data_IF_424907176658
#
_entry.id   IF_424907176658
#
_cell.length_a   1.000
_cell.length_b   1.000
_cell.length_c   1.000
_cell.angle_alpha   90.00
_cell.angle_beta   90.00
_cell.angle_gamma   90.00
#
_symmetry.space_group_name_H-M   'P 1'
#
loop_
_entity.id
_entity.type
_entity.pdbx_description
1 polymer ?
#
# COMPACT_ATOMS: atom_id res chain seq x y z
N UNK A 1 -6.04 -11.21 -4.62
CA UNK A 1 -4.75 -10.15 -4.70
C UNK A 1 -3.66 -9.87 -3.57
N UNK A 2 -4.14 -9.47 -2.40
CA UNK A 2 -3.11 -8.76 -1.32
C UNK A 2 -2.52 -9.95 -1.06
N UNK A 3 -3.04 -10.93 -0.87
CA UNK A 3 -2.40 -12.63 -0.37
C UNK A 3 -1.05 -12.89 -0.65
N UNK A 4 -0.82 -12.55 -2.10
CA UNK A 4 -0.05 -12.61 -3.25
C UNK A 4 1.12 -11.43 -3.08
N UNK A 5 0.92 -10.47 -1.96
CA UNK A 5 1.87 -9.25 -1.81
C UNK A 5 3.60 -9.53 -1.05
N UNK A 6 2.85 -11.04 -0.62
CA UNK A 6 4.58 -11.09 -0.19
C UNK A 6 4.55 -12.40 -0.57
N UNK A 7 4.98 -13.08 -2.01
CA UNK A 7 5.25 -13.79 -2.67
C UNK A 7 6.88 -14.15 -3.04
N UNK A 8 7.25 -15.15 -3.00
CA UNK A 8 8.56 -14.99 -2.82
C UNK A 8 9.25 -14.47 -3.64
N UNK A 9 8.70 -14.72 -5.41
CA UNK A 9 9.48 -14.02 -6.45
C UNK A 9 8.79 -12.89 -6.68
N UNK A 10 10.17 -11.73 -7.09
CA UNK A 10 10.09 -10.61 -7.05
C UNK A 10 8.88 -10.27 -8.27
N UNK A 11 9.01 -10.88 -9.55
CA UNK A 11 8.05 -11.08 -10.67
C UNK A 11 6.63 -11.11 -10.12
N UNK A 12 6.42 -12.05 -9.16
CA UNK A 12 4.87 -11.97 -8.64
C UNK A 12 4.51 -10.93 -7.86
N UNK A 13 5.51 -10.66 -7.33
CA UNK A 13 5.05 -9.27 -6.10
C UNK A 13 4.90 -8.27 -7.16
N UNK A 14 5.85 -7.95 -7.97
CA UNK A 14 5.58 -6.23 -9.10
C UNK A 14 4.55 -6.66 -9.82
N UNK A 15 3.76 -7.46 -10.13
CA UNK A 15 2.99 -8.20 -11.62
C UNK A 15 1.66 -8.05 -10.28
N UNK A 16 1.43 -8.43 -8.79
CA UNK A 16 0.39 -8.03 -8.01
C UNK A 16 -0.20 -6.74 -7.44
N UNK A 17 1.52 -5.53 -7.55
CA UNK A 17 1.47 -4.13 -7.23
C UNK A 17 1.11 -3.59 -8.20
N UNK A 18 1.53 -3.93 -9.37
CA UNK A 18 0.34 -3.22 -10.96
C UNK A 18 -0.92 -3.61 -10.76
N UNK A 19 -1.06 -5.03 -10.43
CA UNK A 19 -2.72 -5.27 -10.52
C UNK A 19 -3.53 -4.20 -9.54
N UNK A 20 -3.03 -4.30 -8.47
CA UNK A 20 -3.63 -3.62 -6.93
C UNK A 20 -3.77 -2.40 -7.37
N UNK A 21 -3.16 -1.24 -8.08
CA UNK A 21 -2.60 -0.16 -7.87
C UNK A 21 -3.55 0.33 -9.48
N UNK A 22 -3.51 -0.89 -10.79
CA UNK A 22 -4.76 -0.73 -11.82
C UNK A 22 -5.97 -0.72 -11.39
N UNK A 23 -6.24 -1.76 -10.09
CA UNK A 23 -7.74 -1.65 -9.83
C UNK A 23 -7.84 -0.39 -9.05
N UNK A 24 -7.18 0.32 -8.02
CA UNK A 24 -7.50 1.12 -7.35
C UNK A 24 -7.55 2.77 -8.51
N UNK A 25 -6.73 2.74 -9.65
CA UNK A 25 -6.83 3.70 -10.36
C UNK A 25 -8.13 3.64 -10.71
N UNK A 26 -8.79 2.40 -11.72
CA UNK A 26 -9.67 2.61 -12.89
C UNK A 26 -11.10 2.29 -11.92
N UNK A 27 -10.83 1.61 -10.98
CA UNK A 27 -12.06 1.29 -9.95
C UNK A 27 -12.84 2.36 -8.95
N UNK A 28 -11.42 3.01 -8.95
CA UNK A 28 -11.74 4.67 -7.49
C UNK A 28 -11.48 3.79 -6.47
N UNK A 29 -10.38 4.80 -5.33
CA UNK A 29 -9.86 3.84 -4.45
C UNK A 29 -10.84 3.91 -3.33
N UNK A 30 -11.94 4.83 -3.30
CA UNK A 30 -13.42 4.52 -2.73
C UNK A 30 -14.23 3.60 -2.72
N UNK A 31 -13.89 2.90 -3.85
CA UNK A 31 -14.80 1.43 -4.44
C UNK A 31 -13.90 0.38 -3.56
N UNK A 32 -12.92 0.46 -2.88
CA UNK A 32 -12.13 -0.25 -2.23
C UNK A 32 -11.81 -0.25 -0.99
N UNK A 33 -12.40 0.48 -0.42
CA UNK A 33 -12.15 0.78 0.94
C UNK A 33 -11.31 0.11 1.98
N UNK A 34 -11.28 -0.89 2.23
CA UNK A 34 -10.33 -2.12 2.89
C UNK A 34 -8.79 -1.98 2.11
N UNK A 35 -8.44 -1.85 1.51
CA UNK A 35 -7.32 -1.43 0.45
C UNK A 35 -6.04 -0.73 1.34
N UNK A 36 -6.40 0.22 1.54
CA UNK A 36 -5.15 0.71 2.53
C UNK A 36 -5.09 0.28 3.92
N UNK A 37 -6.26 0.43 4.65
CA UNK A 37 -6.07 -0.59 6.12
C UNK A 37 -5.22 -1.52 5.87
N UNK A 38 -5.72 -2.59 4.82
CA UNK A 38 -4.93 -3.92 5.26
C UNK A 38 -3.59 -3.80 4.41
N UNK A 39 -3.00 -2.80 3.42
CA UNK A 39 -1.76 -2.81 2.99
C UNK A 39 -0.52 -1.90 3.96
N UNK A 40 -1.62 -1.03 4.93
CA UNK A 40 -1.23 -0.21 6.05
C UNK A 40 -0.91 -1.52 7.38
N UNK A 41 -2.20 -2.67 7.81
CA UNK A 41 -1.36 -3.62 8.56
C UNK A 41 -0.40 -4.46 7.58
N UNK A 42 -0.46 -4.76 6.57
CA UNK A 42 0.86 -5.59 5.96
C UNK A 42 2.22 -4.98 6.24
N UNK A 43 2.35 -3.57 6.62
CA UNK A 43 3.93 -3.24 7.05
C UNK A 43 4.36 -4.21 8.47
N UNK A 44 3.05 -4.27 9.39
CA UNK A 44 3.58 -4.73 10.96
C UNK A 44 4.31 -6.27 10.11
N UNK A 45 3.86 -6.44 9.41
CA UNK A 45 4.32 -8.13 9.09
C UNK A 45 6.38 -8.32 9.39
N UNK A 46 6.25 -9.41 10.26
CA UNK A 46 7.58 -9.86 9.91
C UNK A 46 8.32 -10.48 8.72
N UNK A 47 7.77 -10.92 8.14
CA UNK A 47 8.02 -11.12 6.52
C UNK A 47 8.23 -10.31 5.69
N UNK A 48 9.63 -9.89 5.57
CA UNK A 48 10.14 -8.90 4.79
C UNK A 48 9.37 -8.95 3.42
N UNK A 49 9.50 -9.99 2.83
CA UNK A 49 8.67 -9.67 1.19
C UNK A 49 7.05 -9.17 1.22
N UNK A 50 6.45 -9.40 2.60
CA UNK A 50 5.24 -8.56 2.83
C UNK A 50 4.89 -7.41 2.70
N UNK A 51 6.00 -6.76 4.16
CA UNK A 51 6.59 -5.57 4.08
C UNK A 51 6.74 -4.84 2.88
N UNK A 52 7.48 -5.68 2.32
CA UNK A 52 8.37 -4.90 1.04
C UNK A 52 7.41 -4.42 -0.25
N UNK A 53 6.38 -5.43 -0.59
CA UNK A 53 5.63 -5.95 -1.72
C UNK A 53 4.40 -4.82 -1.09
N UNK A 54 4.58 -4.30 0.19
CA UNK A 54 3.02 -3.93 0.72
C UNK A 54 3.58 -2.28 0.94
N UNK A 55 4.75 -2.02 0.77
CA UNK A 55 5.60 -0.75 0.84
C UNK A 55 5.64 -0.33 -0.57
N UNK A 56 5.57 -1.50 -1.99
CA UNK A 56 5.74 -0.97 -3.43
C UNK A 56 3.93 -0.88 -3.69
N UNK A 57 3.05 -1.22 -3.57
CA UNK A 57 1.60 -1.25 -3.44
C UNK A 57 1.39 0.61 -3.16
N UNK A 58 1.60 0.82 -2.03
CA UNK A 58 1.58 1.91 -0.98
C UNK A 58 2.11 2.93 -1.76
N UNK A 59 3.56 2.87 -2.20
CA UNK A 59 4.18 3.84 -3.31
C UNK A 59 3.63 4.50 -4.41
N UNK A 60 3.26 3.25 -4.87
CA UNK A 60 2.46 3.47 -6.48
C UNK A 60 1.07 4.58 -6.55
N UNK A 61 0.03 3.83 -5.32
CA UNK A 61 -1.01 4.91 -4.82
C UNK A 61 -1.06 6.27 -4.46
N UNK A 62 -0.01 6.10 -3.39
CA UNK A 62 0.79 7.85 -3.69
C UNK A 62 1.06 8.37 -4.39
N UNK A 63 2.01 8.05 -5.21
CA UNK A 63 2.33 9.25 -6.55
C UNK A 63 1.05 8.97 -7.73
N UNK A 64 0.03 8.31 -7.71
CA UNK A 64 -1.09 8.40 -8.60
C UNK A 64 -2.21 8.89 -8.08
N UNK A 65 -2.40 9.14 -6.60
CA UNK A 65 -3.84 9.11 -6.09
C UNK A 65 -3.61 9.89 -4.56
N UNK A 66 -2.85 11.19 -4.32
CA UNK A 66 -2.24 11.65 -3.18
C UNK A 66 -3.26 12.75 -3.17
N UNK A 67 -3.93 13.73 -3.99
CA UNK A 67 -4.95 14.55 -3.24
C UNK A 67 -6.29 13.85 -3.06
N UNK A 68 -6.77 12.58 -3.45
CA UNK A 68 -7.41 11.89 -2.84
C UNK A 68 -7.42 11.09 -1.54
N UNK A 69 -5.53 10.93 -1.04
CA UNK A 69 -5.50 10.33 0.18
C UNK A 69 -5.52 11.62 1.27
N UNK A 70 -5.32 12.62 0.71
CA UNK A 70 -5.72 14.06 1.69
C UNK A 70 -7.01 14.82 1.99
N UNK A 71 -8.30 14.04 0.85
CA UNK A 71 -9.54 14.15 0.78
C UNK A 71 -10.14 14.04 1.88
N UNK A 72 -11.25 14.38 2.09
CA UNK A 72 -12.26 13.78 3.44
C UNK A 72 -12.68 12.95 2.79
N UNK A 73 -12.98 12.56 1.44
CA UNK A 73 -14.04 11.37 0.99
C UNK A 73 -13.49 10.10 1.45
N UNK A 74 -11.77 10.24 1.83
CA UNK A 74 -11.47 8.88 2.31
C UNK A 74 -11.40 8.97 3.84
N UNK A 75 -11.58 10.43 4.70
CA UNK A 75 -11.21 10.47 5.75
C UNK A 75 -9.58 10.52 6.06
N UNK A 76 -9.02 11.30 5.35
CA UNK A 76 -7.53 11.89 5.49
C UNK A 76 -6.58 11.06 5.68
N UNK A 77 -6.81 9.72 4.85
CA UNK A 77 -5.90 8.51 5.23
C UNK A 77 -3.90 8.76 5.84
N UNK A 78 -3.75 9.99 4.76
CA UNK A 78 -2.39 10.62 5.42
C UNK A 78 -1.95 10.84 6.46
N UNK A 79 -3.22 11.11 7.58
CA UNK A 79 -2.72 11.54 8.61
C UNK A 79 -2.59 10.07 9.23
N UNK A 80 -2.77 9.21 9.22
CA UNK A 80 -2.17 7.56 9.44
C UNK A 80 -1.07 7.09 8.64
N UNK A 81 -1.01 7.12 7.89
CA UNK A 81 -0.13 7.04 7.10
C UNK A 81 1.20 7.34 6.90
N UNK A 82 1.49 8.48 6.76
CA UNK A 82 2.95 9.78 6.81
C UNK A 82 3.69 9.26 8.10
N UNK A 83 2.74 9.19 9.81
CA UNK A 83 3.58 8.88 10.68
C UNK A 83 4.08 7.12 11.02
N UNK A 84 3.30 6.25 10.13
CA UNK A 84 3.73 4.98 9.84
C UNK A 84 4.90 4.55 8.95
N UNK A 85 5.00 5.35 8.05
CA UNK A 85 6.20 5.24 6.99
C UNK A 85 7.41 6.54 7.75
N UNK A 86 7.57 7.10 8.36
CA UNK A 86 8.42 7.50 9.23
C UNK A 86 9.31 6.74 10.50
N UNK A 87 8.15 5.88 10.30
CA UNK A 87 8.81 4.43 11.64
C UNK A 87 9.88 4.17 11.00
N UNK A 88 9.92 3.74 9.66
CA UNK A 88 10.73 2.58 8.93
C UNK A 88 11.65 3.27 8.69
N UNK A 89 11.69 4.71 8.59
CA UNK A 89 13.16 5.80 8.45
C UNK A 89 13.99 4.93 9.52
N UNK A 90 13.83 4.36 10.54
CA UNK A 90 14.97 3.96 11.21
C UNK A 90 15.19 2.09 11.30
N UNK A 91 14.14 1.64 10.69
CA UNK A 91 14.34 0.48 10.18
C UNK A 91 16.19 -0.01 9.56
N UNK A 92 16.78 -0.98 10.58
CA UNK A 92 17.88 -1.29 9.86
C UNK A 92 17.50 -2.60 9.00
N UNK A 93 18.11 -1.96 7.80
CA UNK A 93 17.59 -3.17 6.51
C UNK A 93 18.59 -4.70 7.20
#
# INVERSE_FOLDING_TARGET
CLSAVGDPSPLIRATVGIIITTIASKGELTSWPELLPALCSMLDSQDYNVCEGAFGALQKICEDTAELLDSDALNRPLNVLIPKFLQFFRHSS
#
